data_IF_846531811093
#
_entry.id   IF_846531811093
#
_cell.length_a   1.000
_cell.length_b   1.000
_cell.length_c   1.000
_cell.angle_alpha   90.00
_cell.angle_beta   90.00
_cell.angle_gamma   90.00
#
_symmetry.space_group_name_H-M   'P 1'
#
loop_
_entity.id
_entity.type
_entity.pdbx_description
1 polymer ?
#
# COMPACT_ATOMS: atom_id res chain seq x y z
N UNK A 1 33.21 -11.51 -38.67
CA UNK A 1 32.34 -11.64 -37.02
C UNK A 1 32.30 -10.04 -36.96
N UNK A 2 30.87 -9.93 -36.98
CA UNK A 2 30.75 -8.25 -36.39
C UNK A 2 29.80 -8.71 -35.04
N UNK A 3 30.39 -8.39 -34.19
CA UNK A 3 29.20 -8.52 -33.29
C UNK A 3 28.19 -7.24 -33.03
N UNK A 4 26.63 -7.47 -33.14
CA UNK A 4 26.04 -6.59 -33.18
C UNK A 4 25.78 -6.61 -31.59
N UNK A 5 25.99 -5.59 -31.24
CA UNK A 5 25.81 -4.71 -29.84
C UNK A 5 24.45 -4.01 -29.86
N UNK A 6 23.67 -4.95 -29.70
CA UNK A 6 21.75 -4.41 -29.22
C UNK A 6 22.03 -3.28 -28.40
N UNK A 7 22.07 -2.21 -28.39
CA UNK A 7 21.85 -1.22 -27.71
C UNK A 7 20.73 -1.00 -26.90
N UNK A 8 20.38 -2.13 -25.91
CA UNK A 8 19.20 -2.00 -24.86
C UNK A 8 18.98 -0.47 -24.43
N UNK A 9 18.00 -0.05 -25.34
CA UNK A 9 17.41 1.39 -25.11
C UNK A 9 17.33 1.37 -23.29
N UNK A 10 17.90 2.06 -23.21
CA UNK A 10 17.57 2.75 -21.67
C UNK A 10 16.34 3.61 -21.27
N UNK A 11 14.93 2.84 -20.90
CA UNK A 11 13.93 3.12 -20.99
C UNK A 11 14.10 4.68 -19.37
N UNK A 12 14.31 5.23 -19.69
CA UNK A 12 14.23 6.89 -19.10
C UNK A 12 12.58 6.78 -18.23
N UNK A 13 12.19 6.76 -17.13
CA UNK A 13 10.85 6.99 -16.72
C UNK A 13 10.46 8.24 -16.96
N UNK A 14 9.43 9.48 -17.46
CA UNK A 14 8.88 10.30 -17.35
C UNK A 14 9.85 11.24 -18.10
N UNK A 15 10.59 10.85 -19.69
CA UNK A 15 11.37 11.40 -20.79
C UNK A 15 10.78 11.86 -21.37
N UNK A 16 8.95 11.76 -21.63
CA UNK A 16 8.33 12.25 -23.01
C UNK A 16 7.27 12.72 -22.01
N UNK A 17 6.52 13.46 -22.87
CA UNK A 17 5.39 13.76 -22.66
C UNK A 17 4.02 13.10 -22.85
N UNK A 18 3.39 12.80 -22.04
CA UNK A 18 2.43 11.82 -22.27
C UNK A 18 0.93 12.26 -22.83
N UNK A 19 1.27 13.71 -23.45
CA UNK A 19 0.02 14.27 -23.69
C UNK A 19 0.67 13.87 -25.72
N UNK A 20 1.71 14.63 -26.19
CA UNK A 20 2.08 14.61 -27.26
C UNK A 20 3.49 13.41 -27.46
N UNK A 21 4.03 12.94 -26.85
CA UNK A 21 5.34 12.05 -27.05
C UNK A 21 6.46 12.80 -27.40
N UNK A 22 6.40 14.61 -27.29
CA UNK A 22 7.82 15.17 -27.46
C UNK A 22 8.28 15.22 -26.17
N UNK A 23 9.83 14.56 -25.96
CA UNK A 23 11.20 14.41 -25.49
C UNK A 23 10.98 15.51 -24.39
N UNK A 24 11.07 15.70 -22.94
CA UNK A 24 11.87 16.94 -22.27
C UNK A 24 13.37 16.73 -22.66
N UNK A 25 13.87 18.12 -22.31
CA UNK A 25 15.19 18.55 -22.62
C UNK A 25 15.65 17.75 -21.79
N UNK A 26 16.97 17.62 -21.43
CA UNK A 26 17.90 16.10 -20.69
C UNK A 26 18.42 17.35 -19.50
N UNK A 27 17.94 16.87 -18.42
CA UNK A 27 18.30 17.22 -17.29
C UNK A 27 16.83 18.21 -16.81
N UNK A 28 15.80 18.11 -16.83
CA UNK A 28 14.75 18.62 -16.85
C UNK A 28 13.92 17.38 -15.74
N UNK A 29 14.60 17.83 -14.68
CA UNK A 29 14.26 16.70 -13.74
C UNK A 29 12.90 17.37 -12.63
N UNK A 30 12.26 18.87 -12.98
CA UNK A 30 11.45 19.38 -11.84
C UNK A 30 10.09 19.25 -12.43
N UNK A 31 9.48 18.93 -11.11
CA UNK A 31 7.73 18.89 -11.61
C UNK A 31 7.38 20.19 -10.68
N UNK A 32 6.13 20.28 -10.92
CA UNK A 32 5.44 20.16 -12.50
C UNK A 32 6.32 20.39 -13.61
N UNK A 33 6.00 19.61 -15.00
CA UNK A 33 7.04 19.88 -16.31
C UNK A 33 5.61 20.82 -17.89
N UNK A 34 5.77 22.23 -18.00
CA UNK A 34 5.29 22.94 -19.49
C UNK A 34 6.22 21.39 -20.66
N UNK A 35 5.20 21.38 -21.23
CA UNK A 35 5.64 20.65 -22.78
C UNK A 35 6.24 21.56 -23.52
N UNK A 36 7.36 21.05 -23.95
CA UNK A 36 7.47 22.36 -25.25
C UNK A 36 7.14 21.89 -26.27
N UNK A 37 6.50 20.90 -27.03
CA UNK A 37 5.45 20.61 -28.22
C UNK A 37 4.20 21.02 -28.31
N UNK A 38 3.78 20.84 -27.30
CA UNK A 38 2.15 21.12 -27.02
C UNK A 38 1.68 21.99 -25.66
N UNK A 39 2.52 22.29 -25.04
CA UNK A 39 2.30 23.34 -23.74
C UNK A 39 1.81 22.68 -22.35
N UNK A 40 1.25 21.48 -22.46
CA UNK A 40 0.22 20.91 -21.62
C UNK A 40 1.16 20.51 -20.41
N UNK A 41 0.81 20.85 -19.17
CA UNK A 41 1.44 20.33 -17.90
C UNK A 41 1.44 19.24 -17.38
N UNK A 42 2.65 18.45 -17.28
CA UNK A 42 2.79 17.26 -16.79
C UNK A 42 2.72 17.51 -15.51
N UNK A 43 2.20 16.92 -14.56
CA UNK A 43 2.17 16.29 -12.96
C UNK A 43 3.07 14.95 -12.74
N UNK A 44 3.88 14.91 -12.06
CA UNK A 44 3.84 13.64 -10.82
C UNK A 44 3.86 13.59 -9.59
N UNK A 45 2.53 13.43 -9.31
CA UNK A 45 2.31 13.13 -7.89
C UNK A 45 2.64 12.24 -7.03
N UNK A 46 2.66 12.05 -5.75
CA UNK A 46 2.13 10.70 -4.67
C UNK A 46 1.75 10.17 -5.08
N UNK A 47 1.34 8.63 -5.13
CA UNK A 47 0.46 7.64 -5.41
C UNK A 47 0.16 7.20 -3.83
N UNK A 48 -0.86 7.26 -4.20
CA UNK A 48 -1.85 7.21 -2.58
C UNK A 48 -1.90 5.47 -2.44
N UNK A 49 -1.65 5.15 -1.23
CA UNK A 49 -1.57 3.94 -0.84
C UNK A 49 -2.95 3.33 -0.02
N UNK A 50 -3.41 2.89 0.42
CA UNK A 50 -4.50 2.25 1.29
C UNK A 50 -4.21 1.08 2.24
N UNK A 51 -3.93 1.33 3.34
CA UNK A 51 -3.75 0.41 4.31
C UNK A 51 -4.97 -0.19 5.06
N UNK A 52 -5.34 -1.49 5.22
CA UNK A 52 -6.23 -2.22 6.37
C UNK A 52 -5.86 -2.52 7.40
N UNK A 53 -6.46 -1.91 8.57
CA UNK A 53 -5.92 -2.06 10.02
C UNK A 53 -7.11 -3.29 10.05
N UNK A 54 -7.21 -4.53 10.50
CA UNK A 54 -8.82 -5.50 11.40
C UNK A 54 -7.91 -5.70 12.26
N UNK A 55 -8.91 -5.20 13.76
CA UNK A 55 -8.55 -6.11 14.88
C UNK A 55 -9.25 -7.79 14.77
N UNK A 56 -8.86 -8.36 15.71
CA UNK A 56 -9.19 -9.46 15.98
C UNK A 56 -9.45 -9.75 17.27
N UNK A 57 -10.37 -10.02 17.78
CA UNK A 57 -11.22 -10.19 19.07
C UNK A 57 -10.90 -12.06 18.99
N UNK A 58 -10.43 -12.47 20.12
CA UNK A 58 -9.89 -14.26 20.71
C UNK A 58 -10.28 -14.04 22.54
N UNK A 59 -11.34 -15.47 22.18
CA UNK A 59 -12.02 -15.37 24.04
C UNK A 59 -10.86 -15.52 24.79
N UNK A 60 -9.90 -16.01 24.43
CA UNK A 60 -8.60 -16.59 25.52
C UNK A 60 -7.63 -16.07 25.60
N UNK A 61 -7.34 -14.93 25.20
CA UNK A 61 -6.11 -14.09 24.67
C UNK A 61 -6.24 -12.65 24.50
N UNK A 62 -5.19 -11.76 24.50
CA UNK A 62 -5.55 -10.77 23.69
C UNK A 62 -5.70 -10.09 22.58
N UNK A 63 -6.17 -9.21 22.11
CA UNK A 63 -6.96 -8.55 20.57
C UNK A 63 -5.42 -8.79 19.81
N UNK A 64 -5.44 -9.30 18.49
CA UNK A 64 -4.66 -9.17 17.66
C UNK A 64 -4.86 -8.10 16.49
N UNK A 65 -3.84 -8.08 15.61
CA UNK A 65 -4.04 -7.48 14.05
C UNK A 65 -3.79 -8.32 13.03
N UNK A 66 -4.62 -8.27 11.92
CA UNK A 66 -4.33 -9.21 10.92
C UNK A 66 -3.26 -8.53 10.05
N UNK A 67 -2.54 -8.94 9.58
CA UNK A 67 -0.86 -9.07 8.97
C UNK A 67 -0.83 -10.01 8.09
N UNK A 68 -0.14 -9.68 6.58
CA UNK A 68 0.13 -10.85 5.82
C UNK A 68 2.00 -11.16 5.62
N UNK A 69 2.08 -12.14 5.29
CA UNK A 69 3.44 -12.52 4.86
C UNK A 69 3.71 -12.37 3.59
N UNK A 70 4.63 -11.13 3.11
CA UNK A 70 5.01 -10.93 1.74
C UNK A 70 5.38 -12.12 1.03
N UNK A 71 5.32 -11.85 -0.36
CA UNK A 71 5.67 -12.78 -1.17
C UNK A 71 6.37 -12.25 -2.34
N UNK A 72 6.20 -10.79 -2.53
CA UNK A 72 7.35 -10.04 -3.53
C UNK A 72 7.79 -8.55 -2.90
N UNK A 73 8.60 -8.39 -3.44
CA UNK A 73 9.10 -6.95 -3.10
C UNK A 73 8.62 -6.00 -3.20
N UNK A 74 9.33 -5.01 -2.34
CA UNK A 74 9.88 -4.98 -1.44
C UNK A 74 9.54 -5.69 -0.13
N UNK A 75 10.57 -6.08 0.77
CA UNK A 75 9.93 -6.65 1.94
C UNK A 75 9.39 -8.44 1.96
N UNK A 76 10.03 -8.49 1.07
CA UNK A 76 10.14 -10.41 0.75
C UNK A 76 10.36 -11.26 1.86
N UNK A 77 9.37 -11.63 2.46
CA UNK A 77 9.10 -12.87 3.49
C UNK A 77 8.98 -12.26 4.85
N UNK A 78 8.31 -10.48 4.97
CA UNK A 78 8.53 -10.08 6.35
C UNK A 78 6.44 -9.80 6.02
N UNK A 79 6.23 -9.28 7.70
CA UNK A 79 5.29 -9.33 7.69
C UNK A 79 4.80 -7.67 7.31
N UNK A 80 3.40 -7.17 6.69
CA UNK A 80 2.87 -5.82 6.74
C UNK A 80 1.39 -5.92 6.54
N UNK A 81 0.83 -4.97 7.51
CA UNK A 81 -0.43 -4.92 7.30
C UNK A 81 -0.84 -5.04 5.87
N UNK A 82 -2.26 -5.24 5.40
CA UNK A 82 -3.05 -5.54 4.06
C UNK A 82 -2.95 -4.06 3.18
N UNK A 83 -2.43 -4.43 2.83
CA UNK A 83 -2.39 -2.87 1.74
C UNK A 83 -1.75 -2.71 0.50
N UNK A 84 -2.43 -1.43 -0.14
CA UNK A 84 -1.74 -1.35 -2.28
C UNK A 84 -2.44 -0.14 -2.33
N UNK A 85 -1.63 -0.05 -3.99
CA UNK A 85 -1.93 1.25 -4.67
C UNK A 85 -3.77 1.47 -4.86
N UNK A 86 -4.04 2.59 -4.53
CA UNK A 86 -5.45 2.84 -5.08
C UNK A 86 -5.47 3.06 -6.73
N UNK A 87 -7.00 2.41 -7.22
CA UNK A 87 -7.06 2.08 -8.55
C UNK A 87 -7.72 3.35 -8.83
N UNK A 88 -7.93 3.87 -10.05
CA UNK A 88 -8.72 4.99 -10.73
C UNK A 88 -10.24 4.58 -10.59
N UNK A 89 -10.74 5.57 -9.84
CA UNK A 89 -11.77 5.60 -9.93
C UNK A 89 -12.60 4.93 -8.75
N UNK A 90 -12.13 4.57 -7.38
CA UNK A 90 -12.40 3.98 -6.72
C UNK A 90 -12.01 5.33 -4.94
N UNK A 91 -12.64 4.86 -4.31
CA UNK A 91 -12.28 5.63 -3.29
C UNK A 91 -11.33 4.87 -2.09
N UNK A 92 -10.98 5.91 -1.37
CA UNK A 92 -9.87 5.08 -0.80
C UNK A 92 -10.59 3.89 0.76
N UNK A 93 -11.42 3.95 0.75
CA UNK A 93 -12.29 3.07 1.68
C UNK A 93 -12.12 1.67 1.01
N UNK A 94 -12.56 2.12 -0.51
CA UNK A 94 -13.15 0.71 -1.32
C UNK A 94 -11.60 0.14 -1.49
N UNK A 95 -10.62 0.84 -2.13
CA UNK A 95 -9.40 0.47 -1.68
C UNK A 95 -8.74 0.08 -0.93
N UNK A 96 -8.98 -0.06 0.62
CA UNK A 96 -8.69 -0.85 1.84
C UNK A 96 -9.57 -2.20 1.93
N UNK A 97 -10.63 -1.98 1.19
CA UNK A 97 -11.37 -3.24 1.82
C UNK A 97 -11.06 -4.11 0.43
N UNK A 98 -10.74 -3.80 -0.64
CA UNK A 98 -10.32 -4.42 -1.76
C UNK A 98 -9.03 -4.87 -1.44
N UNK A 99 -7.85 -4.35 -1.19
CA UNK A 99 -6.39 -5.11 -0.80
C UNK A 99 -6.52 -6.26 0.08
N UNK A 100 -7.56 -5.35 1.76
CA UNK A 100 -8.16 -6.97 2.30
C UNK A 100 -8.27 -8.34 2.04
N UNK A 101 -9.43 -8.16 1.15
CA UNK A 101 -9.68 -9.32 0.33
C UNK A 101 -8.76 -10.20 -0.25
N UNK A 102 -8.28 -9.18 -1.47
CA UNK A 102 -7.53 -9.83 -1.84
C UNK A 102 -6.02 -10.49 -1.82
N UNK A 103 -5.31 -9.87 -1.03
CA UNK A 103 -4.37 -10.56 -0.16
C UNK A 103 -4.82 -11.14 1.16
N UNK A 104 -5.68 -11.48 1.87
CA UNK A 104 -6.68 -12.40 2.77
C UNK A 104 -7.60 -13.40 2.73
N UNK A 105 -8.43 -12.83 1.84
CA UNK A 105 -9.85 -13.48 1.05
C UNK A 105 -10.93 -12.90 2.80
N UNK A 106 -10.39 -12.12 3.37
CA UNK A 106 -11.09 -11.15 4.32
C UNK A 106 -12.34 -9.85 3.71
N UNK A 107 -13.38 -10.43 3.55
CA UNK A 107 -14.34 -9.40 3.05
C UNK A 107 -14.78 -8.21 3.97
N UNK A 108 -14.86 -6.79 3.58
CA UNK A 108 -15.36 -6.29 5.00
C UNK A 108 -16.35 -4.85 4.21
N UNK A 109 -17.42 -3.99 4.93
CA UNK A 109 -17.87 -2.96 3.86
C UNK A 109 -16.90 -1.47 4.07
N UNK A 110 -16.64 -1.06 2.92
CA UNK A 110 -15.75 0.16 2.69
C UNK A 110 -16.63 1.30 3.18
N UNK A 111 -17.76 1.36 3.95
CA UNK A 111 -18.64 2.33 5.36
C UNK A 111 -18.16 1.97 6.01
N UNK A 112 -17.57 0.99 6.56
CA UNK A 112 -17.05 0.99 8.15
C UNK A 112 -15.89 1.11 8.28
N UNK A 113 -15.14 1.81 7.31
CA UNK A 113 -13.33 2.11 7.25
C UNK A 113 -13.36 3.33 7.50
N UNK A 114 -12.97 3.88 9.10
CA UNK A 114 -12.56 4.81 9.27
C UNK A 114 -11.19 5.18 9.21
N UNK A 115 -10.76 6.01 9.43
CA UNK A 115 -9.07 6.48 8.91
C UNK A 115 -8.54 6.90 10.07
N UNK A 116 -7.86 6.66 10.22
CA UNK A 116 -6.64 6.28 12.07
C UNK A 116 -5.87 7.10 11.18
N UNK A 117 -4.86 7.19 10.58
CA UNK A 117 -3.65 7.83 10.34
C UNK A 117 -3.52 7.98 8.83
N UNK A 118 -2.77 8.88 8.52
CA UNK A 118 -2.22 9.41 6.97
C UNK A 118 -0.91 10.36 7.56
N UNK A 119 0.04 9.48 6.20
CA UNK A 119 1.38 10.35 6.20
C UNK A 119 1.69 10.13 4.58
N UNK A 120 2.84 10.81 4.48
CA UNK A 120 3.80 10.80 3.16
C UNK A 120 5.00 10.03 3.72
N UNK A 121 5.07 9.00 2.88
CA UNK A 121 7.03 8.61 2.59
C UNK A 121 7.81 9.46 2.97
N UNK A 122 9.22 8.81 3.23
CA UNK A 122 10.10 10.17 3.64
C UNK A 122 10.79 10.63 2.18
N UNK A 123 10.38 10.06 1.29
CA UNK A 123 10.86 10.68 0.11
C UNK A 123 9.66 11.37 -0.70
N UNK A 124 8.47 11.38 -0.20
CA UNK A 124 7.25 12.35 -0.70
C UNK A 124 7.05 11.55 -2.09
N UNK A 125 6.97 9.81 -2.64
CA UNK A 125 6.73 9.26 -3.45
C UNK A 125 5.06 8.53 -3.10
N UNK A 126 4.71 8.45 -1.74
CA UNK A 126 3.92 7.68 -1.46
C UNK A 126 3.00 8.67 -0.65
N UNK A 127 1.18 8.26 -0.05
CA UNK A 127 0.74 9.06 0.74
C UNK A 127 0.06 7.77 1.16
N UNK A 128 0.11 7.28 2.10
CA UNK A 128 -0.43 5.92 2.99
C UNK A 128 -1.64 6.73 3.78
N UNK A 129 -3.01 6.09 3.79
CA UNK A 129 -4.01 6.08 4.32
C UNK A 129 -3.91 5.30 4.87
N UNK A 130 -4.01 4.94 6.52
CA UNK A 130 -4.74 3.34 7.10
C UNK A 130 -5.45 3.65 7.70
N UNK A 131 -7.02 2.85 7.33
CA UNK A 131 -8.21 2.57 7.30
C UNK A 131 -7.79 1.79 8.74
N UNK A 132 -8.67 2.03 9.63
CA UNK A 132 -9.28 0.64 10.81
C UNK A 132 -10.73 0.56 10.84
N UNK A 133 -10.66 -0.79 10.66
CA UNK A 133 -12.09 -1.74 10.70
C UNK A 133 -12.29 -2.25 11.72
N UNK A 134 -14.00 -2.54 11.90
CA UNK A 134 -14.88 -3.13 13.26
C UNK A 134 -13.67 -4.30 13.65
N UNK A 135 -13.57 -4.64 14.77
CA UNK A 135 -12.71 -6.31 15.15
C UNK A 135 -13.74 -7.06 14.72
N UNK A 136 -13.31 -8.68 14.83
CA UNK A 136 -13.72 -9.23 14.20
C UNK A 136 -13.74 -10.10 15.45
N UNK A 137 -14.31 -11.51 15.76
CA UNK A 137 -14.30 -12.86 15.90
C UNK A 137 -12.80 -13.47 15.51
N UNK A 138 -11.88 -14.32 15.64
CA UNK A 138 -11.50 -14.61 14.90
C UNK A 138 -11.70 -15.99 14.30
N UNK A 139 -12.55 -16.67 14.72
CA UNK A 139 -13.97 -17.71 14.08
C UNK A 139 -15.01 -17.31 13.02
N UNK A 140 -15.11 -16.08 13.33
CA UNK A 140 -15.72 -15.61 12.12
C UNK A 140 -14.93 -15.35 10.31
N UNK A 141 -13.17 -15.27 10.70
CA UNK A 141 -12.31 -15.31 9.49
C UNK A 141 -12.04 -16.41 9.19
N UNK A 142 -12.34 -16.10 7.41
CA UNK A 142 -12.14 -17.76 6.40
C UNK A 142 -10.55 -18.12 6.90
N UNK A 143 -10.40 -19.33 6.07
CA UNK A 143 -8.73 -19.56 6.50
C UNK A 143 -7.98 -18.99 5.86
N UNK A 144 -6.74 -19.35 6.34
CA UNK A 144 -5.38 -18.16 5.98
C UNK A 144 -4.92 -19.26 4.42
N UNK A 145 -5.14 -18.44 3.55
CA UNK A 145 -4.36 -19.16 1.88
C UNK A 145 -3.02 -18.26 1.26
N UNK A 146 -2.53 -18.68 0.92
CA UNK A 146 -1.89 -17.94 -0.06
C UNK A 146 -1.95 -17.52 -0.74
N UNK A 147 -1.63 -16.18 -1.58
CA UNK A 147 -2.52 -15.32 -2.86
C UNK A 147 -1.32 -15.58 -3.68
N UNK A 148 -1.13 -14.37 -4.81
CA UNK A 148 -0.18 -14.07 -5.40
C UNK A 148 1.15 -13.05 -5.08
N UNK A 149 0.96 -12.49 -4.12
CA UNK A 149 1.22 -11.64 -3.58
C UNK A 149 1.98 -12.16 -1.84
N UNK A 150 1.17 -13.08 -1.18
CA UNK A 150 1.07 -13.09 0.13
C UNK A 150 0.88 -14.58 0.66
N UNK A 151 1.70 -15.32 1.78
CA UNK A 151 2.43 -16.44 1.77
C UNK A 151 0.52 -16.55 2.89
N UNK A 152 -0.92 -16.16 2.63
CA UNK A 152 -1.82 -15.51 3.39
C UNK A 152 -1.25 -15.00 4.59
N UNK A 153 -2.36 -14.75 5.52
CA UNK A 153 -2.76 -14.09 6.51
C UNK A 153 -2.08 -14.31 8.08
N UNK A 154 -2.14 -13.59 8.81
CA UNK A 154 -1.76 -14.13 10.10
C UNK A 154 -1.61 -13.26 11.51
N UNK A 155 -1.70 -13.53 12.58
CA UNK A 155 -2.23 -12.29 13.55
C UNK A 155 -0.81 -11.76 14.33
N UNK A 156 -0.57 -10.41 13.92
CA UNK A 156 0.81 -9.68 15.12
C UNK A 156 0.01 -9.35 16.72
N UNK A 157 0.91 -9.83 17.21
CA UNK A 157 0.90 -8.91 18.70
C UNK A 157 1.77 -7.90 18.61
N UNK A 158 1.62 -7.22 19.63
CA UNK A 158 2.41 -5.67 20.32
C UNK A 158 3.71 -5.92 19.61
N UNK A 159 4.07 -6.88 19.57
CA UNK A 159 6.05 -7.38 19.84
C UNK A 159 6.27 -7.88 18.66
N UNK A 160 5.42 -7.86 17.39
CA UNK A 160 4.95 -8.52 16.15
C UNK A 160 6.01 -7.38 15.16
N UNK A 161 7.37 -7.91 14.38
CA UNK A 161 8.03 -6.70 13.87
C UNK A 161 7.22 -6.70 12.53
N UNK A 162 7.07 -5.63 11.93
CA UNK A 162 6.04 -5.30 10.25
C UNK A 162 7.27 -4.83 9.72
N UNK A 163 7.29 -4.84 8.41
CA UNK A 163 8.26 -4.16 7.61
C UNK A 163 8.89 -2.91 7.11
N UNK A 164 7.78 -2.53 7.92
CA UNK A 164 7.80 -0.82 7.46
C UNK A 164 7.70 0.32 8.87
N UNK A 165 8.97 0.94 9.21
CA UNK A 165 8.40 1.93 10.18
C UNK A 165 7.11 2.29 10.44
N UNK A 166 6.43 2.62 9.10
CA UNK A 166 5.07 3.42 9.22
C UNK A 166 4.15 2.22 9.98
N UNK A 167 4.15 1.23 9.71
CA UNK A 167 3.47 0.07 9.94
C UNK A 167 3.79 -0.49 11.56
N UNK A 168 4.99 -0.52 11.67
CA UNK A 168 5.41 -0.66 13.32
C UNK A 168 5.08 0.52 13.98
N UNK A 169 4.79 1.96 13.42
CA UNK A 169 4.03 2.93 14.38
C UNK A 169 2.59 2.88 14.66
N UNK A 170 1.88 2.52 13.60
CA UNK A 170 0.22 2.17 13.57
C UNK A 170 -0.15 0.69 14.54
N UNK A 171 0.99 -0.12 14.61
CA UNK A 171 1.02 -1.37 15.24
C UNK A 171 1.28 -0.84 16.97
N UNK A 172 2.07 0.05 17.28
CA UNK A 172 2.48 0.32 18.51
C UNK A 172 0.95 1.63 19.05
N UNK A 173 0.59 2.25 18.45
CA UNK A 173 0.05 3.18 18.76
C UNK A 173 -1.40 2.37 18.97
N UNK A 174 -1.80 0.76 17.99
CA UNK A 174 -3.09 0.32 18.46
C UNK A 174 -3.18 -0.19 19.89
N UNK A 175 -1.97 -1.21 20.12
CA UNK A 175 -1.84 -1.42 21.19
C UNK A 175 -1.81 -0.76 22.49
N UNK A 176 -1.24 0.61 22.11
CA UNK A 176 -1.28 1.75 23.46
C UNK A 176 -2.47 2.10 23.21
N UNK A 177 -3.49 1.60 22.81
CA UNK A 177 -4.98 2.04 23.09
C UNK A 177 -5.12 3.52 22.33
N UNK A 178 -4.39 4.09 21.32
CA UNK A 178 -4.60 5.48 20.70
C UNK A 178 -5.84 5.53 20.30
N UNK A 179 -6.35 3.90 19.21
CA UNK A 179 -7.43 3.95 18.58
C UNK A 179 -8.76 2.61 18.65
N UNK A 180 -9.00 3.50 20.48
CA UNK A 180 -10.27 2.53 20.86
C UNK A 180 -11.43 3.62 20.08
N UNK A 181 -11.98 2.43 19.21
CA UNK A 181 -13.39 2.76 18.65
C UNK A 181 -14.32 3.38 19.96
N UNK A 182 -14.75 4.96 19.45
CA UNK A 182 -16.10 5.21 20.60
C UNK A 182 -17.46 5.00 20.18
#
# INVERSE_FOLDING_TARGET
MTTDESTKTVHRPFSHCHFCGTAYPPGTDTWPRTCPGCTEISYRNPLPVAVAVLPVTRPDADPALVVIRRTIEPGYGQLAFPGGYMDYGESWQQACVRELREETGISADAADVTLIHMASDPNGRFVMLCGLLPARPLSELPPSRPTDETDGWQLATADTPLVWDFHNGILRRWFGGEFTQR
#
